data_IF_303435744206
#
_entry.id   IF_303435744206
#
_cell.length_a   1.000
_cell.length_b   1.000
_cell.length_c   1.000
_cell.angle_alpha   90.00
_cell.angle_beta   90.00
_cell.angle_gamma   90.00
#
_symmetry.space_group_name_H-M   'P 1'
#
loop_
_entity.id
_entity.type
_entity.pdbx_description
1 polymer ?
#
# COMPACT_ATOMS: atom_id res chain seq x y z
N UNK A 1 -17.43 2.12 -5.97
CA UNK A 1 -16.37 0.53 -5.83
C UNK A 1 -17.69 -0.29 -6.12
N UNK A 2 -17.33 -1.48 -6.91
CA UNK A 2 -18.65 -2.20 -6.66
C UNK A 2 -18.24 -3.45 -5.94
N UNK A 3 -18.70 -3.75 -5.18
CA UNK A 3 -18.41 -4.50 -4.51
C UNK A 3 -18.12 -6.27 -4.56
N UNK A 4 -18.02 -6.27 -6.02
CA UNK A 4 -17.66 -7.53 -6.57
C UNK A 4 -15.69 -7.56 -6.55
N UNK A 5 -15.33 -6.73 -6.55
CA UNK A 5 -14.37 -6.39 -6.81
C UNK A 5 -13.36 -7.21 -5.24
N UNK A 6 -14.08 -7.12 -4.34
CA UNK A 6 -13.86 -7.90 -2.89
C UNK A 6 -13.54 -9.17 -2.92
N UNK A 7 -14.50 -9.60 -3.99
CA UNK A 7 -14.04 -11.30 -3.67
C UNK A 7 -13.56 -11.86 -5.10
N UNK A 8 -13.28 -11.08 -5.95
CA UNK A 8 -12.10 -11.73 -6.58
C UNK A 8 -11.04 -12.89 -5.67
N UNK A 9 -11.14 -13.50 -6.37
CA UNK A 9 -10.71 -15.36 -5.69
C UNK A 9 -9.48 -15.73 -5.82
N UNK A 10 -8.69 -14.78 -7.35
CA UNK A 10 -7.20 -14.62 -7.87
C UNK A 10 -7.16 -13.79 -6.58
N UNK A 11 -7.27 -12.41 -6.43
CA UNK A 11 -6.97 -11.46 -5.33
C UNK A 11 -6.78 -12.54 -4.10
N UNK A 12 -7.65 -12.77 -3.57
CA UNK A 12 -7.62 -13.62 -2.09
C UNK A 12 -6.62 -14.29 -2.06
N UNK A 13 -6.40 -15.39 -3.08
CA UNK A 13 -5.67 -16.36 -3.16
C UNK A 13 -3.94 -15.91 -3.08
N UNK A 14 -3.55 -14.72 -3.89
CA UNK A 14 -2.79 -13.88 -4.26
C UNK A 14 -2.34 -13.78 -2.63
N UNK A 15 -3.18 -12.70 -1.74
CA UNK A 15 -3.18 -12.09 -0.86
C UNK A 15 -3.01 -13.12 0.71
N UNK A 16 -3.14 -14.33 0.24
CA UNK A 16 -3.25 -15.60 1.70
C UNK A 16 -1.77 -15.73 1.16
N UNK A 17 -1.19 -15.57 -0.05
CA UNK A 17 0.19 -16.57 -0.34
C UNK A 17 0.91 -15.70 0.26
N UNK A 18 1.03 -14.17 -0.21
CA UNK A 18 1.86 -13.17 -0.52
C UNK A 18 3.13 -13.59 0.30
N UNK A 19 2.83 -13.88 1.58
CA UNK A 19 4.36 -13.90 2.47
C UNK A 19 4.97 -15.32 2.15
N UNK A 20 4.42 -16.30 1.61
CA UNK A 20 4.90 -17.46 1.28
C UNK A 20 6.44 -17.35 0.34
N UNK A 21 6.36 -16.68 -0.64
CA UNK A 21 7.61 -16.90 -0.91
C UNK A 21 7.53 -15.44 -1.74
N UNK A 22 8.97 -14.91 -2.63
CA UNK A 22 9.04 -13.58 -3.18
C UNK A 22 8.36 -13.79 -3.85
N UNK A 23 8.14 -14.85 -4.76
CA UNK A 23 7.40 -14.87 -6.11
C UNK A 23 5.91 -14.73 -6.03
N UNK A 24 5.58 -15.21 -5.04
CA UNK A 24 4.04 -15.56 -4.18
C UNK A 24 3.72 -13.67 -3.83
N UNK A 25 4.66 -12.85 -3.57
CA UNK A 25 4.57 -11.63 -3.05
C UNK A 25 4.44 -10.62 -4.53
N UNK A 26 5.49 -10.86 -5.23
CA UNK A 26 5.21 -10.41 -6.61
C UNK A 26 4.14 -10.91 -7.62
N UNK A 27 3.43 -11.77 -7.29
CA UNK A 27 2.27 -11.95 -7.75
C UNK A 27 0.79 -11.03 -7.03
N UNK A 28 0.96 -11.52 -5.73
CA UNK A 28 0.26 -10.11 -4.81
C UNK A 28 -0.10 -9.30 -5.15
N UNK A 29 1.56 -8.36 -5.58
CA UNK A 29 1.32 -6.91 -5.86
C UNK A 29 1.15 -6.48 -7.79
N UNK A 30 1.10 -7.39 -8.11
CA UNK A 30 0.62 -7.58 -9.98
C UNK A 30 -1.08 -7.46 -9.39
N UNK A 31 -1.36 -8.88 -8.90
CA UNK A 31 -3.27 -8.53 -8.19
C UNK A 31 -3.64 -7.17 -8.03
N UNK A 32 -2.72 -6.34 -7.14
CA UNK A 32 -3.15 -5.27 -6.56
C UNK A 32 -3.21 -4.09 -7.63
N UNK A 33 -2.05 -4.17 -8.59
CA UNK A 33 -1.71 -3.48 -9.58
C UNK A 33 -2.88 -3.65 -10.96
N UNK A 34 -3.20 -4.99 -10.98
CA UNK A 34 -4.72 -4.90 -12.08
C UNK A 34 -5.76 -4.08 -11.25
N UNK A 35 -6.13 -4.27 -9.87
CA UNK A 35 -6.76 -3.66 -9.27
C UNK A 35 -6.97 -2.23 -9.35
N UNK A 36 -5.98 -2.00 -9.34
CA UNK A 36 -5.58 -0.43 -9.60
C UNK A 36 -6.18 0.48 -10.62
N UNK A 37 -6.03 -0.72 -11.68
CA UNK A 37 -5.40 -0.19 -12.78
C UNK A 37 -7.05 0.93 -13.35
N UNK A 38 -8.66 0.25 -13.19
CA UNK A 38 -9.53 0.82 -13.54
C UNK A 38 -9.22 2.54 -13.31
N UNK A 39 -9.01 2.56 -11.95
CA UNK A 39 -9.00 3.63 -10.87
C UNK A 39 -8.01 4.57 -11.62
N UNK A 40 -6.56 4.44 -11.73
CA UNK A 40 -5.59 5.26 -12.29
C UNK A 40 -6.22 5.62 -13.69
N UNK A 41 -6.48 5.04 -14.25
CA UNK A 41 -7.12 5.08 -16.25
C UNK A 41 -8.36 6.68 -16.02
N UNK A 42 -9.01 6.97 -14.62
CA UNK A 42 -9.53 7.73 -14.51
C UNK A 42 -9.07 9.08 -14.92
N UNK A 43 -7.75 9.22 -14.82
CA UNK A 43 -6.74 10.35 -14.14
C UNK A 43 -6.00 10.35 -15.15
N UNK A 44 -5.34 9.71 -16.02
CA UNK A 44 -4.40 9.79 -17.28
C UNK A 44 -4.67 8.71 -18.21
N UNK A 45 -4.26 9.22 -19.43
CA UNK A 45 -4.64 7.85 -20.40
C UNK A 45 -3.42 6.84 -20.27
N UNK A 46 -4.17 5.93 -19.79
CA UNK A 46 -3.42 4.64 -19.49
C UNK A 46 -2.33 3.49 -20.82
N UNK A 47 -2.40 4.59 -21.84
CA UNK A 47 -2.11 3.53 -23.11
C UNK A 47 -1.13 4.99 -23.18
N UNK A 48 -0.01 4.02 -23.22
CA UNK A 48 1.70 4.41 -23.85
C UNK A 48 1.80 6.04 -22.76
N UNK A 49 1.32 6.03 -21.07
CA UNK A 49 2.03 6.75 -20.27
C UNK A 49 2.76 6.47 -19.81
N UNK A 50 3.53 7.25 -20.18
CA UNK A 50 4.70 7.39 -19.60
C UNK A 50 4.94 7.19 -17.65
N UNK A 51 5.17 6.30 -17.52
CA UNK A 51 4.88 6.52 -15.35
C UNK A 51 6.31 5.65 -14.83
N UNK A 52 6.60 6.87 -13.66
CA UNK A 52 7.53 6.39 -12.96
C UNK A 52 6.83 5.88 -11.66
N UNK A 53 7.41 4.62 -11.43
CA UNK A 53 6.98 3.62 -9.92
C UNK A 53 8.13 4.23 -8.89
N UNK A 54 8.05 4.73 -8.10
CA UNK A 54 9.24 5.16 -6.70
C UNK A 54 8.91 4.14 -5.77
N UNK A 55 9.67 3.48 -5.19
CA UNK A 55 9.75 2.43 -3.90
C UNK A 55 9.38 1.01 -5.11
N UNK A 56 9.96 0.56 -6.13
CA UNK A 56 9.31 -0.51 -6.69
C UNK A 56 9.23 -1.73 -5.93
N UNK A 57 10.26 -1.85 -5.23
CA UNK A 57 10.73 -3.41 -4.41
C UNK A 57 11.11 -3.74 -5.47
N UNK A 58 10.40 -5.56 -5.06
CA UNK A 58 10.53 -6.47 -6.34
C UNK A 58 9.77 -6.21 -7.56
N UNK A 59 9.59 -5.17 -7.92
CA UNK A 59 8.76 -4.93 -9.41
C UNK A 59 7.33 -5.21 -9.75
N UNK A 60 6.49 -5.76 -8.47
CA UNK A 60 5.42 -6.69 -8.98
C UNK A 60 4.29 -6.09 -9.74
N UNK A 61 4.20 -4.39 -9.25
CA UNK A 61 2.84 -3.65 -9.82
C UNK A 61 3.57 -3.14 -11.10
N UNK A 62 4.95 -2.79 -10.77
CA UNK A 62 4.99 -2.34 -12.46
C UNK A 62 5.07 -3.32 -13.69
N UNK A 63 5.37 -4.47 -13.40
CA UNK A 63 5.05 -5.43 -14.12
C UNK A 63 3.88 -5.54 -15.01
N UNK A 64 2.58 -5.57 -13.86
CA UNK A 64 1.01 -5.68 -13.97
C UNK A 64 0.75 -4.15 -15.40
N UNK A 65 1.45 -3.10 -14.69
CA UNK A 65 0.96 -1.76 -15.44
C UNK A 65 1.77 -1.61 -16.82
N UNK A 66 3.13 -2.22 -16.91
CA UNK A 66 3.74 -2.48 -18.18
C UNK A 66 2.84 -3.82 -19.29
N UNK A 67 2.23 -4.56 -18.35
CA UNK A 67 1.35 -5.48 -19.44
C UNK A 67 0.21 -4.96 -19.79
N UNK A 68 0.04 -4.01 -19.23
CA UNK A 68 -1.52 -3.29 -19.30
C UNK A 68 -0.95 -2.45 -20.54
N UNK A 69 0.19 -2.16 -21.44
CA UNK A 69 0.72 -0.89 -21.75
C UNK A 69 1.13 0.25 -21.18
N UNK A 70 1.56 0.74 -19.69
CA UNK A 70 2.17 1.69 -19.63
C UNK A 70 3.97 1.68 -20.15
N UNK A 71 4.27 2.66 -20.45
CA UNK A 71 5.89 2.79 -19.94
C UNK A 71 6.57 3.22 -18.90
N UNK A 72 6.73 1.72 -18.42
CA UNK A 72 6.92 2.00 -16.76
C UNK A 72 8.90 1.99 -16.61
N UNK A 73 8.84 3.14 -15.67
CA UNK A 73 10.72 3.09 -15.30
C UNK A 73 9.91 2.66 -13.49
N UNK A 74 10.45 1.67 -12.92
CA UNK A 74 10.62 0.98 -11.64
C UNK A 74 11.66 2.15 -10.71
N UNK A 75 11.37 2.91 -10.22
CA UNK A 75 13.07 3.25 -8.86
C UNK A 75 13.00 2.68 -7.65
N UNK A 76 13.97 2.28 -6.87
CA UNK A 76 14.04 1.91 -6.09
C UNK A 76 15.67 2.02 -5.33
N UNK A 77 15.71 2.30 -3.92
CA UNK A 77 17.00 2.38 -3.15
C UNK A 77 17.61 1.20 -2.82
N UNK A 78 16.96 0.23 -3.04
CA UNK A 78 17.03 -1.57 -2.86
C UNK A 78 17.59 -2.28 -3.65
N UNK A 79 18.55 -2.31 -3.82
CA UNK A 79 19.10 -2.71 -4.90
C UNK A 79 18.94 -4.42 -5.75
N UNK A 80 18.91 -5.16 -3.99
CA UNK A 80 18.59 -6.15 -3.90
C UNK A 80 17.75 -6.90 -4.83
N UNK A 81 16.40 -5.69 -4.24
CA UNK A 81 14.62 -5.95 -4.55
C UNK A 81 14.79 -5.92 -6.30
N UNK A 82 15.43 -4.20 -6.38
CA UNK A 82 15.33 -4.45 -7.95
C UNK A 82 16.10 -5.51 -8.65
N UNK A 83 16.44 -6.21 -8.57
CA UNK A 83 17.35 -7.21 -8.99
C UNK A 83 16.34 -8.59 -9.41
N UNK A 84 15.29 -8.43 -7.99
CA UNK A 84 14.29 -9.24 -8.14
C UNK A 84 13.37 -8.85 -9.20
N UNK A 85 13.27 -7.72 -9.00
CA UNK A 85 12.26 -7.22 -10.07
C UNK A 85 12.54 -6.95 -11.69
N UNK A 86 14.00 -7.24 -12.16
CA UNK A 86 14.09 -7.07 -13.45
C UNK A 86 13.96 -8.64 -13.96
N UNK A 87 14.53 -9.69 -13.09
CA UNK A 87 14.28 -11.23 -13.00
C UNK A 87 12.54 -11.48 -13.51
N UNK A 88 11.82 -11.02 -12.48
CA UNK A 88 10.45 -11.37 -12.59
C UNK A 88 9.79 -10.80 -13.41
N UNK A 89 10.99 -9.27 -14.62
CA UNK A 89 9.67 -8.85 -15.66
C UNK A 89 9.98 -9.75 -16.24
N UNK A 90 11.43 -10.63 -16.70
CA UNK A 90 12.45 -11.11 -17.64
C UNK A 90 11.41 -12.26 -17.36
N UNK A 91 11.34 -12.67 -16.63
CA UNK A 91 10.16 -13.99 -16.83
C UNK A 91 8.78 -13.96 -17.00
N UNK A 92 8.22 -12.74 -16.72
CA UNK A 92 7.19 -12.52 -17.36
C UNK A 92 6.69 -11.55 -19.08
N UNK A 93 7.89 -12.34 -19.93
CA UNK A 93 7.82 -10.98 -21.26
C UNK A 93 7.60 -9.70 -21.31
N UNK A 94 8.51 -8.77 -19.90
CA UNK A 94 7.97 -7.57 -19.85
C UNK A 94 8.95 -6.68 -20.08
N UNK A 95 9.15 -5.75 -21.38
CA UNK A 95 9.87 -4.81 -20.80
C UNK A 95 9.65 -3.35 -20.61
N UNK A 96 10.64 -3.38 -19.32
CA UNK A 96 10.45 -2.03 -18.81
C UNK A 96 11.81 -1.72 -18.05
N UNK A 97 12.07 -0.50 -17.49
CA UNK A 97 13.17 -0.08 -16.87
C UNK A 97 13.55 -0.39 -15.39
N UNK A 98 14.33 -0.55 -14.73
CA UNK A 98 14.44 -0.66 -13.43
C UNK A 98 15.53 0.39 -13.22
N UNK A 99 15.54 1.13 -12.07
CA UNK A 99 16.89 2.01 -11.66
C UNK A 99 16.84 2.12 -10.02
N UNK A 100 18.51 1.87 -9.82
CA UNK A 100 18.49 2.00 -9.04
C UNK A 100 18.84 4.00 -7.92
N UNK A 101 18.02 4.40 -7.24
CA UNK A 101 17.74 5.79 -7.03
C UNK A 101 17.21 6.38 -5.76
N UNK A 102 17.40 7.42 -4.99
CA UNK A 102 16.42 8.24 -3.94
C UNK A 102 15.35 9.01 -4.79
N UNK A 103 14.17 8.58 -4.62
CA UNK A 103 12.97 9.40 -4.71
C UNK A 103 13.03 11.09 -4.18
N UNK A 104 14.05 11.44 -3.10
CA UNK A 104 13.86 13.00 -3.03
C UNK A 104 15.12 13.59 -4.05
N UNK A 105 16.03 12.39 -4.96
CA UNK A 105 16.98 13.08 -5.97
C UNK A 105 16.80 12.09 -7.19
N UNK A 106 15.58 12.49 -8.39
CA UNK A 106 15.40 11.34 -9.01
C UNK A 106 15.81 12.09 -10.00
N UNK A 107 16.85 11.14 -10.82
CA UNK A 107 17.95 11.58 -12.06
C UNK A 107 17.03 11.54 -13.51
N UNK A 108 16.29 12.08 -13.56
CA UNK A 108 15.40 12.56 -14.12
C UNK A 108 15.45 14.06 -14.81
N UNK A 109 15.05 14.43 -16.11
CA UNK A 109 14.51 15.74 -16.41
C UNK A 109 13.55 16.62 -15.93
N UNK A 110 12.92 17.82 -15.81
CA UNK A 110 11.42 18.26 -15.55
C UNK A 110 10.93 17.35 -16.58
N UNK A 111 9.67 17.35 -16.77
CA UNK A 111 8.65 16.76 -17.41
C UNK A 111 8.40 15.54 -18.15
N UNK A 112 9.66 14.64 -17.57
CA UNK A 112 9.97 13.39 -18.03
C UNK A 112 8.68 12.44 -18.38
N UNK A 113 7.32 12.53 -17.03
CA UNK A 113 6.64 11.11 -16.97
C UNK A 113 4.99 11.92 -16.68
N UNK A 114 4.61 11.23 -17.19
CA UNK A 114 2.65 11.88 -17.12
C UNK A 114 2.22 11.72 -16.13
N UNK A 115 2.69 10.62 -15.21
CA UNK A 115 2.11 10.00 -13.79
C UNK A 115 3.00 9.79 -13.29
N UNK A 116 3.14 9.13 -11.64
CA UNK A 116 4.07 8.93 -10.87
C UNK A 116 3.36 8.00 -9.60
N UNK A 117 3.58 7.27 -9.49
CA UNK A 117 3.45 6.09 -8.19
C UNK A 117 3.88 6.18 -7.04
N UNK A 118 3.45 6.42 -6.06
CA UNK A 118 3.68 6.35 -4.81
C UNK A 118 3.04 5.08 -3.84
N UNK A 119 2.82 4.14 -3.60
CA UNK A 119 2.21 3.15 -3.41
C UNK A 119 2.84 2.21 -2.02
N UNK A 120 2.64 3.05 -0.58
CA UNK A 120 3.16 2.89 0.32
C UNK A 120 4.81 2.39 0.91
N UNK A 121 5.25 4.35 0.27
CA UNK A 121 6.45 4.38 0.27
C UNK A 121 6.69 5.79 0.75
N UNK A 122 5.90 6.74 0.86
CA UNK A 122 6.00 8.05 1.69
C UNK A 122 5.71 8.14 2.93
N UNK A 123 5.60 7.66 3.43
CA UNK A 123 5.98 6.89 4.98
C UNK A 123 7.25 6.44 5.67
N UNK A 124 8.12 5.87 4.55
CA UNK A 124 9.52 5.56 4.67
C UNK A 124 10.68 6.48 4.18
N UNK A 125 10.40 7.85 3.46
CA UNK A 125 11.18 8.55 3.27
C UNK A 125 11.51 9.32 4.38
N UNK A 126 12.75 9.64 4.36
CA UNK A 126 13.26 10.72 5.18
C UNK A 126 12.56 12.36 4.99
N UNK A 127 12.76 12.36 4.24
CA UNK A 127 11.83 14.25 3.48
C UNK A 127 10.88 13.55 3.15
N UNK A 128 9.67 13.62 2.91
CA UNK A 128 8.15 13.64 2.09
C UNK A 128 8.04 15.11 1.54
N UNK A 129 8.39 15.99 2.10
CA UNK A 129 8.45 17.02 1.25
C UNK A 129 9.24 17.06 -0.11
N UNK A 130 10.75 16.98 0.17
CA UNK A 130 11.75 16.61 -0.95
C UNK A 130 11.17 15.92 -2.24
N UNK A 131 10.46 14.67 -1.74
CA UNK A 131 10.29 13.58 -2.65
C UNK A 131 9.10 14.05 -3.54
N UNK A 132 7.81 14.68 -2.64
CA UNK A 132 6.56 15.57 -3.22
C UNK A 132 7.16 16.84 -4.50
N UNK A 133 8.54 17.31 -3.75
CA UNK A 133 9.06 18.35 -4.95
C UNK A 133 9.63 17.78 -6.07
N UNK A 134 10.64 16.63 -5.97
CA UNK A 134 10.93 15.67 -7.04
C UNK A 134 10.02 15.49 -7.98
N UNK A 135 8.61 15.13 -7.31
CA UNK A 135 7.85 14.46 -8.17
C UNK A 135 7.19 15.86 -9.01
N UNK A 136 6.72 16.66 -8.17
CA UNK A 136 6.61 17.75 -9.16
C UNK A 136 7.34 18.10 -10.40
N UNK A 137 8.65 18.22 -9.90
CA UNK A 137 9.40 18.62 -10.99
C UNK A 137 9.62 18.05 -12.61
N UNK A 138 9.54 16.68 -12.03
CA UNK A 138 9.41 15.44 -12.99
C UNK A 138 8.44 15.29 -14.10
N UNK A 139 7.26 15.42 -13.40
CA UNK A 139 5.64 15.27 -13.90
C UNK A 139 5.75 16.38 -14.84
N UNK A 140 5.04 16.33 -16.05
CA UNK A 140 4.62 17.02 -17.19
C UNK A 140 3.66 17.82 -16.80
N UNK A 141 3.39 18.89 -17.47
CA UNK A 141 2.22 19.98 -16.97
C UNK A 141 0.56 18.86 -16.99
N UNK A 142 -0.24 18.76 -16.20
CA UNK A 142 -1.40 18.50 -15.95
C UNK A 142 -1.08 17.25 -15.52
N UNK A 143 -0.04 16.62 -15.40
CA UNK A 143 0.49 14.72 -14.88
C UNK A 143 0.04 14.95 -13.50
N UNK A 144 0.24 13.56 -12.59
CA UNK A 144 -0.42 13.32 -11.84
C UNK A 144 0.16 12.51 -10.81
N UNK A 145 0.12 12.74 -9.87
CA UNK A 145 1.04 11.71 -8.45
C UNK A 145 -0.24 10.68 -7.91
N UNK A 146 -0.15 9.48 -8.03
CA UNK A 146 -0.96 8.52 -7.03
C UNK A 146 -0.25 8.21 -5.65
N UNK A 147 -0.87 8.47 -4.90
CA UNK A 147 -0.40 7.89 -3.36
C UNK A 147 -1.30 6.96 -3.12
N UNK A 148 -0.94 6.05 -2.21
CA UNK A 148 -0.98 5.54 -1.31
C UNK A 148 -0.37 5.54 0.31
N UNK A 149 -0.61 5.49 1.36
CA UNK A 149 -0.47 5.68 2.40
C UNK A 149 -0.64 5.30 3.67
N UNK A 150 -0.32 4.46 4.72
CA UNK A 150 -1.35 4.59 5.95
C UNK A 150 -0.54 5.95 6.64
N UNK A 151 -1.57 6.40 7.59
CA UNK A 151 -0.91 7.64 8.20
C UNK A 151 -0.77 6.83 9.58
N UNK A 152 0.04 7.56 10.10
CA UNK A 152 1.19 6.74 11.22
C UNK A 152 0.08 6.76 12.17
N UNK A 153 -0.72 7.33 13.26
CA UNK A 153 -1.58 6.59 13.98
C UNK A 153 -2.77 6.67 13.74
N UNK A 154 -2.80 5.73 12.77
CA UNK A 154 -4.20 4.82 12.24
C UNK A 154 -3.58 3.50 13.14
N UNK A 155 -4.79 2.52 13.30
CA UNK A 155 -4.79 1.74 14.15
C UNK A 155 -3.85 0.42 14.18
N UNK A 156 -3.56 -0.32 12.71
CA UNK A 156 -2.48 -0.27 11.71
C UNK A 156 -1.21 -0.71 10.83
N UNK A 157 -1.09 1.18 11.36
CA UNK A 157 -0.09 1.70 10.84
C UNK A 157 1.98 1.68 10.73
N UNK A 158 1.96 0.34 11.58
CA UNK A 158 3.08 0.36 12.20
C UNK A 158 3.82 -0.74 10.95
N UNK A 159 3.13 -1.70 9.91
CA UNK A 159 3.75 -2.34 9.44
C UNK A 159 4.30 -3.78 10.02
N UNK A 160 4.25 -3.78 10.97
CA UNK A 160 4.26 -4.82 12.13
C UNK A 160 2.95 -6.14 11.91
N UNK A 161 1.80 -5.76 11.19
CA UNK A 161 0.49 -6.30 12.02
C UNK A 161 0.50 -7.52 11.45
N UNK A 162 1.35 -7.90 10.05
CA UNK A 162 1.38 -9.37 10.21
C UNK A 162 1.71 -10.29 11.46
N UNK A 163 2.77 -9.69 12.20
CA UNK A 163 3.42 -10.68 13.55
C UNK A 163 2.30 -9.93 14.77
N UNK A 164 1.95 -8.62 15.13
CA UNK A 164 1.44 -8.08 16.05
C UNK A 164 0.48 -7.74 15.78
N UNK A 165 -1.66 -8.15 15.71
CA UNK A 165 -2.76 -7.60 15.12
C UNK A 165 -3.41 -6.63 16.40
N UNK A 166 -2.37 -5.96 17.46
CA UNK A 166 -2.92 -5.09 18.32
C UNK A 166 -3.14 -3.84 17.70
N UNK A 167 -4.11 -2.82 17.81
CA UNK A 167 -4.27 -1.73 17.29
C UNK A 167 -3.48 -0.56 17.95
N UNK A 168 -2.55 0.08 17.75
CA UNK A 168 -1.50 0.77 18.24
C UNK A 168 -0.87 0.82 18.74
N UNK A 169 -0.36 -0.82 18.64
CA UNK A 169 0.99 -1.14 19.73
C UNK A 169 2.19 -0.71 18.94
N UNK A 170 2.48 -0.54 17.61
CA UNK A 170 3.50 0.20 17.34
C UNK A 170 3.51 1.78 17.88
N UNK A 171 2.56 2.35 18.36
CA UNK A 171 3.17 3.33 19.30
C UNK A 171 3.92 3.51 20.23
N UNK A 172 4.16 2.51 20.77
CA UNK A 172 4.42 1.94 21.83
C UNK A 172 6.62 2.08 21.86
N UNK A 173 6.99 2.26 22.83
CA UNK A 173 8.53 2.23 22.90
C UNK A 173 8.91 1.61 21.57
N UNK A 174 9.88 2.44 21.01
CA UNK A 174 10.62 1.60 19.95
C UNK A 174 10.97 -0.01 19.90
N UNK A 175 11.46 0.19 21.90
CA UNK A 175 12.35 -0.91 22.58
C UNK A 175 11.29 -2.09 22.51
N UNK A 176 10.02 -1.57 23.43
CA UNK A 176 8.64 -2.56 23.64
C UNK A 176 8.59 -3.20 22.28
N UNK A 177 8.61 -2.54 21.27
CA UNK A 177 7.91 -3.01 20.18
C UNK A 177 9.32 -4.17 18.98
N UNK A 178 10.17 -3.32 19.42
CA UNK A 178 11.37 -4.40 19.02
C UNK A 178 11.07 -5.76 19.61
N UNK A 179 11.44 -5.39 21.38
CA UNK A 179 11.37 -6.70 22.04
C UNK A 179 10.42 -7.64 22.03
N UNK A 180 9.25 -7.12 21.43
CA UNK A 180 8.04 -8.09 21.67
C UNK A 180 8.30 -8.74 19.79
N UNK A 181 8.54 -7.63 18.83
CA UNK A 181 8.83 -8.71 17.50
C UNK A 181 10.01 -9.74 18.04
N UNK A 182 11.35 -9.37 18.66
CA UNK A 182 12.82 -10.28 18.63
C UNK A 182 11.72 -11.59 19.97
N UNK A 183 11.07 -11.98 20.45
CA UNK A 183 10.48 -12.63 21.01
C UNK A 183 9.48 -13.37 20.35
N UNK A 184 9.48 -13.23 19.19
CA UNK A 184 8.56 -13.99 18.40
C UNK A 184 9.55 -15.33 17.36
N UNK A 185 9.59 -16.33 17.67
CA UNK A 185 10.51 -17.50 17.06
C UNK A 185 9.64 -17.97 15.21
N UNK A 186 8.29 -17.22 15.17
CA UNK A 186 7.51 -17.29 14.01
C UNK A 186 7.97 -16.88 12.94
N UNK A 187 7.77 -17.81 11.41
CA UNK A 187 8.58 -16.62 10.93
C UNK A 187 6.94 -17.32 9.77
N UNK A 188 6.73 -15.75 9.21
CA UNK A 188 5.86 -15.68 7.68
C UNK A 188 6.68 -15.96 6.24
N UNK A 189 6.98 -16.84 5.78
CA UNK A 189 7.52 -17.07 4.46
C UNK A 189 8.78 -16.67 4.19
N UNK A 190 9.17 -15.54 3.70
CA UNK A 190 10.47 -14.94 3.51
C UNK A 190 10.33 -13.64 4.69
N UNK A 191 9.43 -13.01 5.28
CA UNK A 191 9.21 -11.96 6.10
C UNK A 191 9.47 -12.76 7.74
N UNK A 192 10.48 -12.05 8.41
CA UNK A 192 11.15 -12.32 9.74
C UNK A 192 10.49 -11.53 10.79
N UNK A 193 10.22 -11.22 12.00
CA UNK A 193 10.35 -10.39 13.07
C UNK A 193 11.01 -9.27 12.98
N UNK A 194 12.46 -9.09 12.52
CA UNK A 194 13.77 -8.80 11.99
C UNK A 194 13.34 -7.54 10.77
N UNK A 195 12.90 -8.39 10.07
CA UNK A 195 12.56 -7.80 8.90
C UNK A 195 11.72 -6.46 8.85
N UNK A 196 10.47 -7.22 9.76
CA UNK A 196 9.52 -6.48 9.86
C UNK A 196 9.57 -5.19 10.98
N UNK A 197 10.56 -5.44 12.20
CA UNK A 197 11.13 -4.44 12.80
C UNK A 197 11.95 -3.41 11.56
N UNK A 198 12.73 -3.81 10.87
CA UNK A 198 13.35 -3.08 9.80
C UNK A 198 12.57 -2.02 9.32
N UNK A 199 11.30 -2.79 8.75
CA UNK A 199 10.55 -1.69 7.88
C UNK A 199 9.77 -1.00 8.71
N UNK A 200 9.36 -1.60 10.00
CA UNK A 200 8.70 -0.26 11.12
C UNK A 200 9.60 0.87 11.76
N UNK A 201 10.63 0.29 11.16
CA UNK A 201 12.05 1.61 12.25
C UNK A 201 12.21 2.49 10.74
N UNK A 202 11.91 2.24 9.83
CA UNK A 202 11.74 3.54 8.73
C UNK A 202 10.99 4.56 8.90
N UNK A 203 9.83 4.31 9.15
CA UNK A 203 8.59 5.14 9.62
C UNK A 203 8.89 6.53 9.59
N UNK A 204 8.93 7.67 9.24
CA UNK A 204 8.48 8.89 9.56
C UNK A 204 7.52 9.88 10.09
N UNK A 205 6.79 8.83 10.49
CA UNK A 205 5.51 9.42 11.24
C UNK A 205 4.72 10.25 10.32
N UNK A 206 4.59 10.22 9.21
CA UNK A 206 3.81 10.65 8.27
C UNK A 206 2.28 10.76 8.73
N UNK A 207 1.98 12.27 9.20
CA UNK A 207 0.46 12.52 8.99
C UNK A 207 -0.23 12.61 8.06
N UNK A 208 -1.86 12.29 8.38
CA UNK A 208 -2.71 13.62 7.11
C UNK A 208 -2.51 14.81 6.58
N UNK A 209 -2.39 15.13 7.45
CA UNK A 209 -2.24 16.54 7.56
C UNK A 209 -0.31 17.14 7.12
N UNK A 210 0.26 16.69 8.21
CA UNK A 210 1.48 16.64 7.72
C UNK A 210 1.81 16.28 5.83
N UNK A 211 0.95 15.35 5.62
CA UNK A 211 0.96 15.50 3.85
C UNK A 211 0.31 16.01 3.15
N UNK A 212 -0.56 16.23 3.35
CA UNK A 212 -1.35 17.80 2.70
C UNK A 212 -0.88 19.13 3.03
N UNK A 213 -0.15 18.95 4.20
CA UNK A 213 0.94 20.04 3.96
C UNK A 213 2.04 20.29 3.09
N UNK A 214 2.46 19.30 2.93
CA UNK A 214 3.83 18.57 2.06
C UNK A 214 3.64 19.01 0.93
N UNK A 215 2.45 18.38 0.31
CA UNK A 215 1.69 18.14 -0.92
C UNK A 215 1.38 19.82 -1.67
N UNK A 216 0.60 20.11 -0.46
CA UNK A 216 0.42 22.02 -1.31
C UNK A 216 1.68 22.54 -0.97
N UNK A 217 2.75 22.22 -0.15
CA UNK A 217 4.18 23.11 -0.78
C UNK A 217 4.92 22.80 -1.78
N UNK A 218 4.66 21.58 -2.13
CA UNK A 218 5.18 21.46 -3.23
C UNK A 218 4.43 21.79 -4.72
N UNK A 219 3.26 22.51 -4.66
CA UNK A 219 2.67 23.09 -5.82
C UNK A 219 1.66 22.11 -5.99
N UNK A 220 1.01 21.09 -5.73
CA UNK A 220 0.29 20.23 -5.79
C UNK A 220 -1.47 20.71 -5.51
N UNK A 221 -2.24 20.24 -6.23
CA UNK A 221 -3.53 20.40 -6.22
C UNK A 221 -4.33 18.67 -5.90
N UNK A 222 -5.04 18.91 -5.16
CA UNK A 222 -5.99 17.53 -4.93
C UNK A 222 -6.81 16.98 -5.90
N UNK A 223 -6.84 16.51 -6.90
CA UNK A 223 -7.13 16.05 -7.87
C UNK A 223 -8.29 14.24 -7.29
N UNK A 224 -8.26 13.69 -6.50
CA UNK A 224 -8.45 12.77 -5.79
C UNK A 224 -8.21 12.71 -4.28
N UNK A 225 -9.19 12.68 -3.10
CA UNK A 225 -8.67 12.55 -2.00
C UNK A 225 -9.97 11.06 -0.85
N UNK A 226 -9.30 10.38 -0.22
CA UNK A 226 -10.20 9.42 0.30
C UNK A 226 -9.11 8.72 1.06
N UNK A 227 -10.06 9.09 2.99
CA UNK A 227 -9.58 8.63 3.86
C UNK A 227 -10.45 6.99 3.66
N UNK A 228 -9.65 6.21 4.07
CA UNK A 228 -9.94 4.73 4.49
C UNK A 228 -10.45 4.48 5.66
N UNK A 229 -11.44 4.00 6.50
CA UNK A 229 -11.10 3.28 7.92
C UNK A 229 -10.29 2.35 7.66
N UNK A 230 -9.52 1.98 9.24
CA UNK A 230 -9.29 0.99 9.48
C UNK A 230 -10.04 -0.34 9.28
N UNK A 231 -11.16 -0.23 9.19
CA UNK A 231 -11.99 -1.57 9.13
C UNK A 231 -11.93 -2.53 7.67
N UNK A 232 -11.08 -1.25 6.48
CA UNK A 232 -10.81 -1.66 5.65
C UNK A 232 -9.60 -2.26 5.41
N UNK A 233 -8.92 -2.53 6.60
CA UNK A 233 -7.83 -3.29 6.59
C UNK A 233 -8.27 -4.97 6.16
N UNK A 234 -7.49 -5.62 5.76
CA UNK A 234 -7.83 -7.15 5.60
C UNK A 234 -8.30 -8.30 6.39
N UNK A 235 -8.23 -7.82 7.81
CA UNK A 235 -8.77 -8.54 9.04
C UNK A 235 -10.03 -8.22 9.10
N UNK A 236 -10.35 -6.54 8.87
CA UNK A 236 -11.81 -6.55 8.82
C UNK A 236 -12.70 -6.74 7.44
N UNK A 237 -11.77 -6.99 6.92
CA UNK A 237 -12.42 -7.41 5.51
C UNK A 237 -13.35 -8.53 5.48
N UNK A 238 -12.62 -9.72 6.62
CA UNK A 238 -12.96 -11.09 7.02
C UNK A 238 -15.02 -10.64 7.55
N UNK A 239 -14.25 -9.73 8.26
CA UNK A 239 -15.77 -9.50 9.16
C UNK A 239 -17.07 -8.90 8.32
N UNK A 240 -16.73 -7.79 7.47
CA UNK A 240 -17.66 -7.07 6.73
C UNK A 240 -17.97 -8.27 5.81
N UNK A 241 -17.19 -9.06 5.20
CA UNK A 241 -17.54 -10.54 4.65
C UNK A 241 -18.18 -11.13 5.31
N UNK A 242 -17.97 -11.89 6.30
CA UNK A 242 -19.31 -12.22 6.94
C UNK A 242 -20.38 -11.96 7.25
N UNK A 243 -20.77 -10.58 7.94
CA UNK A 243 -21.98 -9.69 7.71
C UNK A 243 -22.47 -9.56 6.69
N UNK A 244 -21.72 -9.32 5.14
CA UNK A 244 -22.47 -9.15 4.39
C UNK A 244 -22.72 -10.35 3.47
N UNK A 245 -22.17 -11.58 3.84
CA UNK A 245 -22.38 -13.03 3.52
C UNK A 245 -23.65 -13.15 4.18
N UNK A 246 -23.99 -12.90 5.23
CA UNK A 246 -25.74 -12.62 6.28
C UNK A 246 -26.87 -12.41 5.05
N UNK A 247 -26.10 -11.47 4.51
CA UNK A 247 -27.37 -10.64 3.47
C UNK A 247 -27.47 -11.31 2.09
N UNK A 248 -26.22 -11.67 1.51
CA UNK A 248 -26.42 -12.47 0.56
C UNK A 248 -25.49 -13.49 0.50
N UNK A 249 -26.01 -15.05 0.11
CA UNK A 249 -25.01 -16.04 0.49
C UNK A 249 -23.82 -16.28 -0.29
N UNK A 250 -22.77 -16.44 -0.18
CA UNK A 250 -21.62 -16.59 -0.91
C UNK A 250 -21.77 -18.19 -1.27
N UNK A 251 -20.78 -17.98 -2.77
CA UNK A 251 -20.52 -19.64 -2.92
C UNK A 251 -19.79 -20.13 -1.56
N UNK A 252 -20.18 -20.93 -1.49
CA UNK A 252 -19.70 -21.83 -0.72
C UNK A 252 -17.81 -22.14 -0.37
N UNK A 253 -17.42 -22.07 -1.70
CA UNK A 253 -15.75 -22.06 -1.69
C UNK A 253 -15.32 -21.07 -0.95
N UNK A 254 -15.87 -19.63 -0.82
CA UNK A 254 -15.55 -18.58 -1.01
C UNK A 254 -15.73 -18.05 0.79
N UNK A 255 -16.96 -18.75 1.47
CA UNK A 255 -17.34 -18.75 2.69
C UNK A 255 -16.24 -19.86 3.40
N UNK A 256 -15.33 -20.83 2.94
CA UNK A 256 -14.63 -21.83 3.58
C UNK A 256 -12.92 -21.33 3.43
N UNK A 257 -12.74 -20.36 2.80
CA UNK A 257 -11.65 -19.91 2.92
C UNK A 257 -12.18 -18.62 3.64
N UNK A 258 -12.79 -17.87 3.64
CA UNK A 258 -12.74 -16.36 4.77
C UNK A 258 -12.69 -17.40 6.13
N UNK A 259 -13.34 -18.26 6.60
CA UNK A 259 -13.18 -18.60 7.69
C UNK A 259 -12.05 -19.69 8.16
N UNK A 260 -11.46 -20.44 7.43
CA UNK A 260 -9.75 -20.71 7.60
C UNK A 260 -9.04 -19.42 8.00
N UNK A 261 -9.32 -18.73 7.42
CA UNK A 261 -8.36 -17.31 7.72
C UNK A 261 -8.47 -16.61 8.54
N UNK A 262 -10.04 -16.41 9.21
CA UNK A 262 -10.48 -16.08 10.33
C UNK A 262 -9.79 -16.58 11.50
N UNK A 263 -10.28 -17.82 11.19
CA UNK A 263 -9.35 -19.39 12.69
C UNK A 263 -7.58 -19.24 12.84
N UNK A 264 -7.46 -18.34 11.74
CA UNK A 264 -5.53 -18.57 11.65
C UNK A 264 -5.32 -16.89 12.27
N UNK A 265 -6.01 -15.94 12.25
CA UNK A 265 -5.53 -14.29 12.65
C UNK A 265 -6.85 -13.79 13.72
N UNK A 266 -7.90 -14.28 14.06
CA UNK A 266 -8.09 -14.15 15.39
C UNK A 266 -8.66 -15.02 16.45
N UNK A 267 -7.86 -14.50 17.56
CA UNK A 267 -8.48 -15.14 18.71
C UNK A 267 -9.41 -14.37 18.91
N UNK A 268 -10.77 -14.93 19.63
CA UNK A 268 -11.63 -14.43 20.53
C UNK A 268 -11.73 -13.03 21.07
N UNK A 269 -10.71 -12.99 21.50
CA UNK A 269 -10.23 -11.72 22.16
C UNK A 269 -9.74 -10.40 20.88
N UNK A 270 -9.34 -10.69 19.91
CA UNK A 270 -9.07 -10.23 18.88
C UNK A 270 -9.86 -9.36 18.08
N UNK A 271 -10.59 -10.49 17.94
CA UNK A 271 -12.14 -10.51 16.93
C UNK A 271 -12.98 -9.10 18.15
N UNK A 272 -13.43 -9.79 19.25
CA UNK A 272 -14.09 -8.70 19.88
C UNK A 272 -13.75 -7.45 20.11
N UNK A 273 -12.28 -7.37 20.34
CA UNK A 273 -11.61 -6.08 20.33
C UNK A 273 -11.95 -5.61 18.48
N UNK A 274 -11.85 -6.14 17.62
CA UNK A 274 -11.98 -5.09 16.33
C UNK A 274 -13.22 -4.97 15.99
N UNK A 275 -14.35 -5.88 16.67
CA UNK A 275 -15.71 -5.48 16.68
C UNK A 275 -15.88 -4.04 17.30
N UNK A 276 -15.48 -3.92 19.00
CA UNK A 276 -15.41 -2.81 19.44
C UNK A 276 -14.78 -1.30 18.52
N UNK A 277 -13.43 -1.72 18.23
CA UNK A 277 -13.07 -0.37 17.62
C UNK A 277 -13.68 -0.10 16.36
N UNK A 278 -14.59 -0.93 15.55
CA UNK A 278 -15.66 -0.66 14.19
C UNK A 278 -16.39 -0.14 14.90
N UNK A 279 -16.71 0.42 15.96
CA UNK A 279 -17.40 1.79 16.52
C UNK A 279 -16.65 3.10 16.21
N UNK A 280 -15.53 3.31 16.20
CA UNK A 280 -14.64 3.98 16.07
C UNK A 280 -14.60 4.67 14.24
N UNK A 281 -15.20 3.50 13.80
CA UNK A 281 -14.86 3.86 12.32
C UNK A 281 -15.30 5.37 12.00
N UNK A 282 -16.91 5.58 12.17
CA UNK A 282 -17.33 7.03 11.95
C UNK A 282 -16.53 8.10 12.13
N UNK A 283 -15.49 7.55 13.30
CA UNK A 283 -14.08 8.93 13.44
C UNK A 283 -13.56 9.84 12.12
N UNK A 284 -13.40 8.66 11.03
CA UNK A 284 -13.01 8.95 9.77
C UNK A 284 -13.23 10.59 9.42
N UNK A 285 -14.36 10.62 9.53
CA UNK A 285 -15.12 11.29 8.69
C UNK A 285 -15.09 13.25 9.53
N UNK A 286 -14.79 12.77 10.94
CA UNK A 286 -13.84 14.11 11.32
C UNK A 286 -12.43 14.63 11.58
N UNK A 287 -12.47 15.65 11.00
CA UNK A 287 -10.90 16.12 10.63
C UNK A 287 -9.64 15.68 11.36
N UNK A 288 -9.63 15.88 13.27
CA UNK A 288 -8.98 15.84 13.98
C UNK A 288 -9.00 14.26 14.08
N UNK A 289 -10.06 13.20 14.27
CA UNK A 289 -10.11 11.80 14.43
C UNK A 289 -9.59 10.90 13.11
N UNK A 290 -9.60 11.47 12.13
CA UNK A 290 -9.17 10.83 10.90
C UNK A 290 -7.51 10.47 11.02
N UNK A 291 -6.89 11.10 11.79
CA UNK A 291 -5.63 10.07 12.44
C UNK A 291 -5.31 9.07 12.85
N UNK A 292 -6.56 8.80 13.93
CA UNK A 292 -6.51 7.63 14.77
C UNK A 292 -7.10 6.37 14.36
N UNK A 293 -8.67 7.09 13.51
CA UNK A 293 -9.04 6.27 12.51
C UNK A 293 -8.90 5.68 11.34
N UNK A 294 -7.92 5.96 10.55
CA UNK A 294 -7.77 5.95 9.35
C UNK A 294 -7.07 4.60 9.33
N UNK A 295 -7.09 3.72 8.03
CA UNK A 295 -6.67 2.50 7.50
C UNK A 295 -5.83 3.02 6.35
N UNK A 296 -5.87 3.93 6.05
CA UNK A 296 -5.05 4.25 4.81
C UNK A 296 -5.37 5.40 4.19
N UNK A 297 -4.27 6.08 3.26
CA UNK A 297 -5.08 7.28 2.77
C UNK A 297 -4.61 6.82 1.18
N UNK A 298 -5.93 7.32 0.42
CA UNK A 298 -5.79 6.81 -1.08
C UNK A 298 -5.65 8.81 -1.48
N UNK A 299 -4.61 9.00 -2.78
CA UNK A 299 -4.75 10.34 -3.50
C UNK A 299 -4.32 10.26 -4.65
N UNK A 300 -5.19 11.43 -5.51
CA UNK A 300 -4.25 12.05 -6.76
C UNK A 300 -3.80 13.29 -6.45
N UNK A 301 -2.88 13.68 -6.26
CA UNK A 301 -2.31 14.98 -7.04
C UNK A 301 -2.08 15.20 -8.38
N UNK A 302 -2.55 16.54 -8.46
CA UNK A 302 -2.18 17.13 -10.03
C UNK A 302 -1.28 18.27 -9.59
N UNK A 303 -0.39 18.21 -11.24
CA UNK A 303 0.35 19.36 -10.91
C UNK A 303 -0.44 20.44 -12.24
N UNK A 304 -0.78 21.70 -11.63
CA UNK A 304 -1.27 22.86 -12.56
C UNK A 304 -0.19 22.98 -13.58
N UNK A 305 -0.85 23.06 -14.76
CA UNK A 305 -0.46 23.49 -15.89
C UNK A 305 0.32 25.16 -15.79
#
# INVERSE_FOLDING_TARGET
MNNQSLLDGDYVRALDARLDSDEAYIEYQRAEARRALPFLARFFDVRNARVLEVGAGRGGKGIAYAQAGLRITSLDVDVDALGMGVNAARRAGVAMDFLAGDGARLPFSAEAFDAILLDSVIEHVADPFAVLQECYRVLTPGGVVFVVFPPFYGPLSGHIDDFILIPWFHLLPRHIVQRKLFSMERRLGFLTPHEAYAVFATLNRLTIFGFKRAARRAGFTFAYWRVRPFLTHPGMRLLVGLVSALRRPPRLENLRAVLVRARREFTVGTFLLFLLLSALAPLVFIPFAQEIAAGGVKVVLKKIG
#
